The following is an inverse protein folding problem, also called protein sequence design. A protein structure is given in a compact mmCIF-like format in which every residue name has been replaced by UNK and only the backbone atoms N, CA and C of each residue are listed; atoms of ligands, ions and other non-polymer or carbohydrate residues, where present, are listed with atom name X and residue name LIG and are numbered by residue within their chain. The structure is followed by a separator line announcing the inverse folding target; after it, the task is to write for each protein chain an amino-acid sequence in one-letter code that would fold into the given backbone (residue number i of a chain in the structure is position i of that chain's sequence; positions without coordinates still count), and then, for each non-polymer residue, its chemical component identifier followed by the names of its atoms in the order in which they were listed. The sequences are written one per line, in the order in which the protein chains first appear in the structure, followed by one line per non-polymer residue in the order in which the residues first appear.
data_IF_026434347335
#
_entry.id   IF_026434347335
#
_cell.length_a   1.000
_cell.length_b   1.000
_cell.length_c   1.000
_cell.angle_alpha   90.00
_cell.angle_beta   90.00
_cell.angle_gamma   90.00
#
_symmetry.space_group_name_H-M   'P 1'
#
loop_
_entity.id
_entity.type
_entity.pdbx_description
1 polymer ?
#
# COMPACT_ATOMS: atom_id res chain seq x y z
N UNK A 1 -22.94 1.03 -5.30
CA UNK A 1 -21.69 2.38 -5.14
C UNK A 1 -22.45 3.62 -5.00
N UNK A 2 -22.31 4.21 -4.13
CA UNK A 2 -22.56 5.38 -3.53
C UNK A 2 -21.75 6.70 -4.57
N UNK A 3 -22.16 7.89 -4.51
CA UNK A 3 -21.18 8.96 -5.39
C UNK A 3 -20.82 9.33 -4.51
N UNK A 4 -19.86 8.80 -3.59
CA UNK A 4 -19.05 9.16 -2.71
C UNK A 4 -18.02 8.08 -2.53
N UNK A 5 -18.43 6.79 -2.95
CA UNK A 5 -17.29 6.06 -3.17
C UNK A 5 -15.76 6.10 -3.77
N UNK A 6 -14.48 6.05 -3.60
CA UNK A 6 -13.80 5.85 -4.03
C UNK A 6 -13.32 4.97 -5.32
N UNK A 7 -13.37 5.23 -6.05
CA UNK A 7 -12.41 4.74 -7.57
C UNK A 7 -11.06 4.59 -7.74
N UNK A 8 -10.14 3.96 -7.65
CA UNK A 8 -8.90 3.60 -8.10
C UNK A 8 -8.38 2.65 -8.91
N UNK A 9 -7.58 3.29 -10.29
CA UNK A 9 -7.75 2.15 -11.18
C UNK A 9 -6.17 2.54 -11.91
N UNK A 10 -5.49 1.23 -12.33
CA UNK A 10 -4.16 1.30 -12.68
C UNK A 10 -4.05 -0.01 -13.90
N UNK A 11 -3.07 -0.10 -13.98
CA UNK A 11 -2.58 -1.74 -14.87
C UNK A 11 -3.07 -2.97 -14.47
N UNK A 12 -2.76 -2.94 -13.15
CA UNK A 12 -3.73 -4.31 -12.85
C UNK A 12 -4.83 -4.38 -12.70
N UNK A 13 -5.68 -3.14 -12.46
CA UNK A 13 -7.08 -3.23 -12.52
C UNK A 13 -7.69 -1.86 -11.87
N UNK A 14 -9.10 -2.07 -11.50
CA UNK A 14 -10.04 -1.45 -11.00
C UNK A 14 -10.22 -1.65 -9.16
N UNK A 15 -10.03 -0.83 -8.35
CA UNK A 15 -10.70 -0.94 -7.04
C UNK A 15 -11.27 0.04 -6.60
N UNK A 16 -12.78 -0.52 -6.00
CA UNK A 16 -13.98 0.52 -5.54
C UNK A 16 -13.78 0.53 -3.52
N UNK A 17 -13.57 1.66 -3.24
CA UNK A 17 -13.28 1.78 -1.71
C UNK A 17 -15.01 2.09 -1.05
N UNK A 18 -15.23 1.74 -0.80
CA UNK A 18 -16.74 2.02 0.05
C UNK A 18 -16.95 3.63 0.83
N UNK A 19 -17.44 4.54 0.62
CA UNK A 19 -17.76 5.43 1.48
C UNK A 19 -17.35 5.68 3.26
N UNK A 20 -18.22 4.15 3.37
CA UNK A 20 -17.79 3.86 4.76
C UNK A 20 -16.58 4.23 5.56
N UNK A 21 -15.65 3.63 4.86
CA UNK A 21 -14.63 3.42 4.91
C UNK A 21 -13.15 3.98 4.33
N UNK A 22 -13.56 4.94 3.54
CA UNK A 22 -12.52 5.51 2.40
C UNK A 22 -11.26 6.78 3.14
N UNK A 23 -11.78 6.75 4.60
CA UNK A 23 -10.64 7.53 5.39
C UNK A 23 -9.50 6.78 5.69
N UNK A 24 -10.42 5.62 6.61
CA UNK A 24 -9.51 4.71 7.05
C UNK A 24 -8.68 4.21 6.48
N UNK A 25 -8.86 3.87 4.56
CA UNK A 25 -8.49 3.11 3.61
C UNK A 25 -7.02 3.80 3.09
N UNK A 26 -7.69 4.77 3.45
CA UNK A 26 -6.53 6.36 2.56
C UNK A 26 -5.34 6.49 3.91
N UNK A 27 -5.54 6.07 5.30
CA UNK A 27 -4.31 6.49 6.32
C UNK A 27 -4.00 4.88 5.99
N UNK A 28 -4.54 3.80 6.09
CA UNK A 28 -3.58 2.33 6.22
C UNK A 28 -3.21 2.39 4.50
N UNK A 29 -3.55 3.00 3.65
CA UNK A 29 -2.74 3.03 2.50
C UNK A 29 -1.40 3.63 2.19
N UNK A 30 -1.58 4.54 3.03
CA UNK A 30 -0.28 6.28 3.09
C UNK A 30 0.69 5.15 4.00
N UNK A 31 0.19 4.78 4.68
CA UNK A 31 1.39 4.05 5.85
C UNK A 31 1.92 2.89 5.19
N UNK A 32 0.98 2.36 4.19
CA UNK A 32 1.94 1.10 3.55
C UNK A 32 2.77 1.39 2.58
N UNK A 33 2.57 2.28 1.22
CA UNK A 33 3.59 2.81 0.87
C UNK A 33 4.88 3.39 1.77
N UNK A 34 4.94 4.30 2.73
CA UNK A 34 5.89 4.39 3.62
C UNK A 34 6.88 3.54 3.68
N UNK A 35 6.06 2.10 4.62
CA UNK A 35 7.01 1.28 4.67
C UNK A 35 7.36 0.41 3.30
N UNK A 36 6.92 0.31 2.28
CA UNK A 36 7.41 -0.10 1.00
C UNK A 36 8.37 0.67 0.82
N UNK A 37 8.22 1.63 0.69
CA UNK A 37 9.48 2.73 0.29
C UNK A 37 10.90 2.11 1.10
N UNK A 38 10.47 2.06 2.42
CA UNK A 38 11.87 1.12 3.11
C UNK A 38 12.52 0.15 2.89
N UNK A 39 11.57 -0.88 2.43
CA UNK A 39 11.90 -2.19 2.19
C UNK A 39 12.46 -2.21 0.58
N UNK A 40 11.84 -1.32 0.04
CA UNK A 40 12.23 -0.64 -1.22
C UNK A 40 14.04 -0.37 -1.41
N UNK A 41 13.82 0.25 -0.56
CA UNK A 41 15.54 1.06 -0.08
C UNK A 41 16.40 -0.03 0.10
N UNK A 42 16.02 -0.73 0.78
CA UNK A 42 17.08 -1.95 1.80
C UNK A 42 17.23 -3.04 0.56
N UNK A 43 16.37 -3.10 -0.09
CA UNK A 43 16.85 -4.52 -1.47
C UNK A 43 17.55 -3.08 -2.17
N UNK A 44 17.21 -2.40 -2.81
CA UNK A 44 18.47 -1.50 -3.51
C UNK A 44 19.71 -1.47 -2.92
N UNK A 45 19.64 -1.65 -1.85
CA UNK A 45 21.79 -1.09 -1.00
C UNK A 45 22.07 -2.93 -0.73
N UNK A 46 20.95 -4.10 -1.55
CA UNK A 46 21.85 -5.37 -1.49
C UNK A 46 21.36 -6.25 -0.61
N UNK A 47 20.21 -5.27 0.21
CA UNK A 47 19.53 -6.92 1.33
C UNK A 47 18.56 -7.37 0.27
N UNK A 48 18.79 -8.91 0.80
CA UNK A 48 17.48 -9.96 0.25
C UNK A 48 16.30 -9.45 0.54
N UNK A 49 15.39 -9.19 -0.19
CA UNK A 49 13.92 -8.99 -0.40
C UNK A 49 12.99 -9.60 0.78
N UNK A 50 13.62 -11.03 1.64
CA UNK A 50 12.58 -12.02 2.34
C UNK A 50 13.08 -11.15 3.90
N UNK A 51 14.64 -11.03 4.08
CA UNK A 51 15.01 -10.50 5.25
C UNK A 51 14.80 -9.07 5.00
N UNK A 52 14.39 -8.09 3.98
CA UNK A 52 13.90 -6.81 4.26
C UNK A 52 12.32 -6.77 4.46
N UNK A 53 11.49 -7.58 4.19
CA UNK A 53 10.08 -8.00 4.15
C UNK A 53 9.97 -8.24 5.58
N UNK A 54 10.88 -9.30 6.21
CA UNK A 54 10.59 -9.43 7.86
C UNK A 54 11.51 -8.25 8.58
N UNK A 55 12.38 -7.29 8.15
CA UNK A 55 12.77 -6.00 9.23
C UNK A 55 11.52 -5.27 9.07
N UNK A 56 10.61 -4.57 8.04
CA UNK A 56 10.23 -3.54 8.00
C UNK A 56 8.87 -4.06 7.94
N UNK A 57 8.43 -5.63 8.21
CA UNK A 57 7.07 -5.95 8.52
C UNK A 57 5.89 -6.01 7.85
N UNK A 58 6.49 -5.59 6.34
CA UNK A 58 5.64 -5.67 5.22
C UNK A 58 4.53 -7.09 4.89
N UNK A 59 4.00 -7.67 5.38
CA UNK A 59 3.03 -9.10 4.76
C UNK A 59 1.77 -8.40 4.61
#
# INVERSE_FOLDING_TARGET
MSARDVLVGDADGVVVVPEAIREDVLAEAEALVETEDEVRAAVRDGVAPLDACDEFGVF
#
